data_IF_202023821700
#
_entry.id   IF_202023821700
#
_cell.length_a   1.000
_cell.length_b   1.000
_cell.length_c   1.000
_cell.angle_alpha   90.00
_cell.angle_beta   90.00
_cell.angle_gamma   90.00
#
_symmetry.space_group_name_H-M   'P 1'
#
loop_
_entity.id
_entity.type
_entity.pdbx_description
1 polymer ?
#
# COMPACT_ATOMS: atom_id res chain seq x y z
N UNK A 1 1.68 9.43 -26.16
CA UNK A 1 2.82 9.24 -25.64
C UNK A 1 2.46 8.18 -24.06
N UNK A 2 2.76 7.19 -24.56
CA UNK A 2 3.17 5.75 -23.75
C UNK A 2 3.27 6.04 -22.16
N UNK A 3 2.66 6.40 -20.74
CA UNK A 3 2.32 5.84 -19.46
C UNK A 3 1.99 4.54 -19.14
N UNK A 4 2.67 4.18 -18.25
CA UNK A 4 1.98 2.93 -17.08
C UNK A 4 2.27 3.17 -16.17
N UNK A 5 0.86 3.30 -15.89
CA UNK A 5 0.39 3.64 -14.29
C UNK A 5 0.75 1.89 -13.41
N UNK A 6 1.60 1.34 -12.91
CA UNK A 6 1.79 0.32 -12.02
C UNK A 6 1.17 0.76 -11.07
N UNK A 7 -0.11 0.03 -11.08
CA UNK A 7 -0.64 -0.26 -9.57
C UNK A 7 -0.08 -1.29 -8.84
N UNK A 8 0.63 -0.66 -8.00
CA UNK A 8 1.29 -1.89 -6.90
C UNK A 8 0.19 -2.87 -5.99
N UNK A 9 -0.53 -3.87 -6.49
CA UNK A 9 -1.28 -4.62 -6.02
C UNK A 9 -0.29 -5.40 -4.96
N UNK A 10 -1.31 -5.40 -3.45
CA UNK A 10 -0.90 -5.63 -2.43
C UNK A 10 0.25 -6.82 -2.29
N UNK A 11 1.14 -7.15 -1.30
CA UNK A 11 1.69 -8.10 -0.77
C UNK A 11 2.09 -7.80 0.62
N UNK A 12 2.02 -9.19 0.94
CA UNK A 12 1.85 -8.85 2.88
C UNK A 12 2.85 -8.87 4.03
N UNK A 13 3.75 -8.15 4.32
CA UNK A 13 5.26 -8.76 4.82
C UNK A 13 5.44 -7.95 6.17
N UNK A 14 6.55 -8.80 7.04
CA UNK A 14 7.74 -8.36 8.38
C UNK A 14 8.58 -8.84 7.82
N UNK A 15 9.67 -8.11 8.15
CA UNK A 15 11.59 -8.40 7.69
C UNK A 15 12.21 -8.83 9.10
N UNK A 16 12.16 -9.89 9.26
CA UNK A 16 13.32 -10.95 10.22
C UNK A 16 14.33 -11.66 9.17
N UNK A 17 15.98 -11.31 9.23
CA UNK A 17 16.60 -12.49 8.13
C UNK A 17 17.04 -13.75 9.03
N UNK A 18 16.43 -14.79 9.28
CA UNK A 18 16.88 -16.12 9.80
C UNK A 18 17.49 -16.50 8.74
N UNK A 19 19.02 -16.87 8.69
CA UNK A 19 19.55 -17.58 7.91
C UNK A 19 19.91 -19.04 7.89
N UNK A 20 18.74 -19.66 8.34
CA UNK A 20 18.40 -21.17 8.41
C UNK A 20 18.62 -22.05 7.13
N UNK A 21 17.60 -21.73 6.24
CA UNK A 21 17.14 -22.71 5.45
C UNK A 21 17.20 -22.16 3.99
N UNK A 22 16.67 -23.17 3.24
CA UNK A 22 16.81 -23.16 1.74
C UNK A 22 15.42 -23.15 1.51
N UNK A 23 14.50 -22.04 0.85
CA UNK A 23 13.22 -21.47 1.33
C UNK A 23 12.46 -21.19 0.08
N UNK A 24 12.85 -22.21 -0.91
CA UNK A 24 12.07 -21.85 -2.44
C UNK A 24 10.67 -22.55 -2.66
N UNK A 25 10.43 -23.46 -1.96
CA UNK A 25 9.25 -24.24 -1.78
C UNK A 25 8.82 -24.93 -0.54
N UNK A 26 7.43 -25.57 -0.19
CA UNK A 26 7.08 -25.75 0.82
C UNK A 26 7.53 -27.09 0.92
N UNK A 27 8.31 -27.27 0.29
CA UNK A 27 9.34 -28.44 0.62
C UNK A 27 9.99 -28.62 1.76
N UNK A 28 10.43 -27.88 2.40
CA UNK A 28 10.87 -27.42 3.76
C UNK A 28 9.80 -27.36 5.00
N UNK A 29 8.95 -27.42 4.29
CA UNK A 29 7.90 -27.30 5.80
C UNK A 29 7.30 -28.49 6.45
N UNK A 30 7.27 -28.69 7.65
CA UNK A 30 7.31 -29.68 8.17
C UNK A 30 6.15 -29.77 9.04
N UNK A 31 5.78 -31.00 9.86
CA UNK A 31 5.09 -30.95 10.64
C UNK A 31 5.37 -30.69 12.37
N UNK A 32 6.64 -30.52 12.24
CA UNK A 32 7.40 -29.92 13.62
C UNK A 32 8.16 -28.77 13.74
N UNK A 33 7.57 -28.22 13.50
CA UNK A 33 8.44 -26.70 13.26
C UNK A 33 7.72 -25.96 14.41
N UNK A 34 8.46 -25.04 14.87
CA UNK A 34 7.97 -24.14 16.10
C UNK A 34 7.59 -22.79 15.19
N UNK A 35 7.29 -21.82 16.43
CA UNK A 35 6.67 -20.68 16.27
C UNK A 35 7.66 -19.41 15.85
N UNK A 36 8.92 -20.00 16.13
CA UNK A 36 10.14 -19.24 15.71
C UNK A 36 10.42 -19.89 14.03
N UNK A 37 10.39 -20.99 13.93
CA UNK A 37 10.63 -21.48 12.37
C UNK A 37 9.86 -21.12 11.50
N UNK A 38 8.10 -20.67 12.00
CA UNK A 38 7.05 -20.07 10.75
C UNK A 38 7.14 -18.99 11.34
N UNK A 39 7.98 -17.63 12.10
CA UNK A 39 8.31 -16.31 11.73
C UNK A 39 9.39 -16.48 10.59
N UNK A 40 10.27 -16.93 10.92
CA UNK A 40 11.40 -17.23 9.45
C UNK A 40 10.94 -17.68 8.04
N UNK A 41 10.01 -18.65 7.97
CA UNK A 41 9.22 -19.08 7.03
C UNK A 41 8.87 -17.86 6.23
N UNK A 42 7.39 -17.00 7.46
CA UNK A 42 6.77 -16.11 6.91
C UNK A 42 7.89 -14.66 6.47
N UNK A 43 9.16 -14.22 6.90
CA UNK A 43 9.73 -13.28 6.61
C UNK A 43 10.72 -13.55 5.09
N UNK A 44 11.08 -15.14 4.79
CA UNK A 44 11.26 -15.37 3.83
C UNK A 44 10.27 -15.16 3.10
N UNK A 45 9.32 -15.78 2.53
CA UNK A 45 8.23 -15.82 1.83
C UNK A 45 8.17 -14.60 1.54
N UNK A 46 7.85 -13.84 1.96
CA UNK A 46 8.21 -12.03 1.79
C UNK A 46 9.31 -11.66 1.46
N UNK A 47 10.53 -11.72 1.76
CA UNK A 47 11.55 -11.26 1.17
C UNK A 47 11.64 -11.60 -0.48
N UNK A 48 11.20 -12.89 -0.93
CA UNK A 48 10.86 -13.00 -2.40
C UNK A 48 9.77 -12.64 -2.84
N UNK A 49 8.70 -12.56 -2.37
CA UNK A 49 7.82 -11.46 -3.14
C UNK A 49 8.08 -10.03 -3.24
N UNK A 50 8.96 -9.29 -2.46
CA UNK A 50 9.66 -8.32 -2.58
C UNK A 50 10.31 -8.36 -4.02
N UNK A 51 11.66 -9.54 -3.97
CA UNK A 51 12.51 -9.52 -4.88
C UNK A 51 11.19 -9.98 -6.44
N UNK A 52 9.79 -10.83 -6.61
CA UNK A 52 9.40 -10.71 -7.58
C UNK A 52 8.90 -9.27 -8.10
N UNK A 53 8.59 -8.64 -7.36
CA UNK A 53 8.35 -7.01 -7.81
C UNK A 53 9.38 -6.34 -8.13
N UNK A 54 10.54 -6.01 -7.80
CA UNK A 54 11.98 -5.89 -7.76
C UNK A 54 12.86 -6.37 -9.18
N UNK A 55 12.54 -7.64 -9.53
CA UNK A 55 12.48 -8.37 -10.94
C UNK A 55 11.98 -7.63 -11.79
N UNK A 56 9.96 -7.55 -11.31
CA UNK A 56 9.55 -6.90 -12.65
C UNK A 56 10.15 -5.64 -12.77
N UNK A 57 10.14 -4.92 -11.60
CA UNK A 57 10.52 -3.33 -12.52
C UNK A 57 11.84 -3.45 -13.07
N UNK A 58 12.95 -4.21 -12.86
CA UNK A 58 14.18 -4.70 -13.44
C UNK A 58 13.86 -4.71 -14.99
N UNK A 59 13.00 -5.69 -15.03
CA UNK A 59 12.08 -5.78 -16.30
C UNK A 59 11.84 -4.71 -17.19
N UNK A 60 11.07 -3.75 -16.50
CA UNK A 60 10.45 -2.34 -17.13
C UNK A 60 11.11 -1.30 -16.69
N UNK A 61 11.85 -1.37 -16.70
CA UNK A 61 12.87 0.00 -16.30
C UNK A 61 13.71 0.10 -17.90
N UNK A 62 14.29 -0.39 -18.49
CA UNK A 62 15.01 -0.48 -19.68
C UNK A 62 14.14 -0.02 -21.05
N UNK A 63 12.67 -0.24 -20.35
CA UNK A 63 11.50 0.15 -21.97
C UNK A 63 10.72 1.44 -21.45
N UNK A 64 11.03 1.76 -20.12
CA UNK A 64 10.91 3.37 -19.61
C UNK A 64 11.67 4.53 -19.79
N UNK A 65 10.99 5.15 -21.30
CA UNK A 65 11.73 6.19 -22.13
C UNK A 65 11.60 7.56 -21.44
N UNK A 66 10.55 7.77 -20.18
CA UNK A 66 10.75 9.15 -20.03
C UNK A 66 11.19 9.11 -17.80
N UNK A 67 9.63 8.30 -17.74
CA UNK A 67 9.33 8.80 -16.13
C UNK A 67 8.56 7.42 -15.55
N UNK A 68 8.97 6.30 -14.59
CA UNK A 68 7.91 5.54 -13.95
C UNK A 68 7.30 6.03 -12.59
N UNK A 69 6.10 6.49 -13.18
CA UNK A 69 5.21 6.63 -11.38
C UNK A 69 5.25 5.91 -10.87
N UNK A 70 5.34 5.71 -9.10
CA UNK A 70 4.84 4.63 -8.62
C UNK A 70 4.10 5.39 -7.35
N UNK A 71 3.49 4.71 -6.97
CA UNK A 71 2.35 4.74 -6.08
C UNK A 71 2.88 4.96 -4.77
N UNK A 72 2.97 5.13 -3.80
CA UNK A 72 3.66 4.44 -2.19
C UNK A 72 2.45 4.10 -1.63
N UNK A 73 2.71 3.24 -0.79
CA UNK A 73 1.77 2.44 0.10
C UNK A 73 0.98 3.60 0.88
N UNK A 74 -0.71 3.51 1.33
CA UNK A 74 -1.43 3.68 2.52
C UNK A 74 -2.11 2.51 2.83
N UNK A 75 -2.47 3.12 4.17
CA UNK A 75 -3.16 1.79 5.02
C UNK A 75 -4.02 1.48 4.27
N UNK A 76 -4.45 0.00 4.38
CA UNK A 76 -5.50 -0.66 3.64
C UNK A 76 -7.35 -0.28 4.36
N UNK A 77 -8.20 -0.66 3.80
CA UNK A 77 -9.42 -0.38 4.29
C UNK A 77 -9.95 -1.74 4.91
N UNK A 78 -11.09 -2.11 5.68
CA UNK A 78 -11.45 -3.12 6.40
C UNK A 78 -12.67 -3.24 5.51
N UNK A 79 -12.90 -4.49 4.73
CA UNK A 79 -13.51 -4.96 4.22
C UNK A 79 -14.83 -4.99 4.84
N UNK A 80 -15.28 -5.44 5.64
CA UNK A 80 -16.45 -5.31 6.95
C UNK A 80 -16.73 -4.13 7.19
N UNK A 81 -15.49 -3.27 7.40
CA UNK A 81 -16.30 -2.06 8.56
C UNK A 81 -16.92 -0.88 7.21
N UNK A 82 -16.56 -0.73 6.28
CA UNK A 82 -17.11 0.02 5.16
C UNK A 82 -18.27 0.15 4.78
N UNK A 83 -18.97 -0.90 4.92
CA UNK A 83 -20.48 -0.89 4.46
C UNK A 83 -21.30 -0.22 5.73
N UNK A 84 -20.57 0.28 6.73
CA UNK A 84 -22.07 0.54 7.91
C UNK A 84 -21.00 2.10 8.50
N UNK A 85 -20.21 2.56 7.69
CA UNK A 85 -19.63 4.12 7.93
C UNK A 85 -21.03 5.10 7.87
N UNK A 86 -21.77 5.00 7.34
CA UNK A 86 -22.79 5.92 6.99
C UNK A 86 -23.65 5.84 7.71
N UNK A 87 -24.08 4.23 8.26
CA UNK A 87 -25.20 3.96 9.53
C UNK A 87 -24.35 4.03 10.67
N UNK A 88 -23.40 4.52 10.89
CA UNK A 88 -22.79 4.37 12.11
C UNK A 88 -22.64 6.02 12.67
N UNK A 89 -22.35 6.76 11.54
CA UNK A 89 -22.33 8.26 11.79
C UNK A 89 -23.63 8.76 11.66
N UNK A 90 -25.02 8.52 11.24
CA UNK A 90 -26.28 8.35 11.05
C UNK A 90 -26.65 8.19 13.10
N UNK A 91 -26.24 7.17 13.20
CA UNK A 91 -26.55 6.71 15.23
C UNK A 91 -26.06 7.71 16.05
N UNK A 92 -25.00 8.56 15.38
CA UNK A 92 -23.79 9.60 16.39
C UNK A 92 -22.67 8.33 17.28
N UNK A 93 -22.50 7.37 16.18
CA UNK A 93 -20.88 6.48 16.95
C UNK A 93 -19.70 7.76 16.83
N UNK A 94 -19.02 7.20 17.91
CA UNK A 94 -17.61 7.87 18.08
C UNK A 94 -16.76 7.89 16.66
N UNK A 95 -16.54 8.95 15.67
CA UNK A 95 -15.59 8.87 14.93
C UNK A 95 -14.38 8.59 14.52
N UNK A 96 -13.72 8.73 15.38
CA UNK A 96 -12.76 7.85 16.38
C UNK A 96 -12.67 6.13 16.20
N UNK A 97 -13.59 5.94 16.70
CA UNK A 97 -14.24 4.23 16.89
C UNK A 97 -13.83 3.60 15.42
N UNK A 98 -15.23 4.71 14.67
CA UNK A 98 -15.04 4.18 13.37
C UNK A 98 -13.69 4.50 12.38
N UNK A 99 -12.85 4.88 12.69
CA UNK A 99 -11.90 5.32 12.23
C UNK A 99 -11.11 3.85 11.84
N UNK A 100 -10.69 3.80 13.58
CA UNK A 100 -10.23 3.21 14.41
C UNK A 100 -10.57 1.09 13.92
N UNK A 101 -11.78 1.17 13.34
CA UNK A 101 -12.37 -0.43 12.96
C UNK A 101 -12.02 -0.24 11.52
N UNK A 102 -12.23 0.66 10.54
CA UNK A 102 -11.87 0.94 9.17
C UNK A 102 -10.70 0.88 8.67
N UNK A 103 -9.59 1.51 9.54
CA UNK A 103 -8.61 1.80 8.48
C UNK A 103 -7.56 0.22 9.28
N UNK A 104 -6.77 -0.38 8.58
CA UNK A 104 -5.87 -2.01 8.71
C UNK A 104 -4.51 -0.97 8.68
N UNK A 105 -4.10 -0.69 9.95
CA UNK A 105 -2.30 -0.54 9.35
C UNK A 105 -1.84 -1.66 9.34
N UNK A 106 -1.85 -2.95 9.41
CA UNK A 106 -1.15 -4.37 9.07
C UNK A 106 -0.49 -3.91 8.15
N UNK A 107 0.75 -4.25 8.50
CA UNK A 107 2.00 -4.23 7.02
C UNK A 107 2.26 -2.70 6.08
N UNK A 108 1.56 -1.66 6.67
CA UNK A 108 1.26 -0.48 5.90
C UNK A 108 2.81 -0.08 5.81
N UNK A 109 3.75 0.36 7.08
CA UNK A 109 4.77 0.60 7.47
C UNK A 109 6.04 -0.24 6.16
N UNK A 110 5.74 -1.14 6.32
CA UNK A 110 6.89 -1.88 5.66
C UNK A 110 6.32 -1.64 4.14
N UNK A 111 5.00 -2.41 3.57
CA UNK A 111 4.78 -1.55 2.30
C UNK A 111 5.32 -0.69 2.17
N UNK A 112 5.25 0.59 2.86
CA UNK A 112 5.96 1.90 2.70
C UNK A 112 7.55 1.91 2.28
N UNK A 113 8.41 1.23 2.99
CA UNK A 113 9.78 1.32 3.09
C UNK A 113 10.30 0.51 2.18
N UNK A 114 9.15 -0.77 1.50
CA UNK A 114 9.62 -1.45 0.31
C UNK A 114 9.02 -0.11 -1.25
N UNK A 115 7.90 0.12 -0.68
CA UNK A 115 8.28 0.90 -2.34
C UNK A 115 9.43 2.12 -2.63
N UNK A 116 9.24 2.66 -1.24
CA UNK A 116 10.43 3.57 -1.51
C UNK A 116 12.07 2.97 -1.56
N UNK A 117 12.23 2.00 -1.25
CA UNK A 117 13.65 1.62 -1.48
C UNK A 117 13.58 0.96 -3.08
N UNK A 118 12.61 0.54 -3.32
CA UNK A 118 12.51 0.13 -4.98
C UNK A 118 13.04 1.37 -6.06
N UNK A 119 11.99 2.65 -5.25
CA UNK A 119 12.34 4.11 -6.15
C UNK A 119 13.17 4.30 -6.15
N UNK A 120 13.96 3.82 -5.06
CA UNK A 120 15.33 4.65 -4.47
C UNK A 120 16.58 3.82 -5.71
N UNK A 121 16.48 2.26 -5.69
CA UNK A 121 17.35 1.91 -6.84
C UNK A 121 17.10 2.40 -8.14
N UNK A 122 15.59 2.02 -8.44
CA UNK A 122 14.98 3.16 -9.93
C UNK A 122 15.90 4.25 -10.58
N UNK A 123 16.14 5.01 -8.98
CA UNK A 123 17.24 5.96 -9.41
C UNK A 123 16.24 7.60 -10.15
N UNK A 124 17.18 8.35 -10.81
CA UNK A 124 16.55 9.23 -11.78
C UNK A 124 15.04 8.54 -12.54
N UNK A 125 14.98 8.09 -12.94
CA UNK A 125 13.68 7.26 -13.79
C UNK A 125 12.79 6.84 -13.29
N UNK A 126 12.74 7.19 -11.88
CA UNK A 126 11.49 6.58 -11.03
C UNK A 126 10.61 7.91 -10.22
N UNK A 127 9.65 8.22 -10.19
CA UNK A 127 9.34 9.37 -9.40
C UNK A 127 8.06 8.64 -8.47
N UNK A 128 8.32 8.78 -6.98
CA UNK A 128 7.25 8.59 -5.73
C UNK A 128 6.36 9.28 -6.04
N UNK A 129 4.83 8.62 -6.09
CA UNK A 129 3.82 9.69 -5.64
C UNK A 129 3.18 9.44 -4.35
N UNK A 130 2.77 10.23 -3.68
CA UNK A 130 2.21 9.70 -2.05
C UNK A 130 1.09 10.97 -1.60
N UNK A 131 -0.14 9.76 -1.43
CA UNK A 131 -1.47 10.18 -1.29
C UNK A 131 -1.43 10.44 0.25
N UNK A 132 -0.43 10.27 1.54
CA UNK A 132 0.07 10.26 2.92
C UNK A 132 -0.90 11.73 3.18
N UNK A 133 -0.23 12.41 2.20
CA UNK A 133 -0.63 13.81 2.74
C UNK A 133 -1.94 14.40 2.55
N UNK A 134 -2.91 14.18 1.99
CA UNK A 134 -3.80 13.71 1.88
C UNK A 134 -4.70 12.68 2.53
N UNK A 135 -4.85 11.68 2.52
CA UNK A 135 -5.41 10.60 3.84
C UNK A 135 -4.91 10.82 5.11
N UNK A 136 -3.52 11.35 5.78
CA UNK A 136 -3.77 11.36 6.66
C UNK A 136 -3.95 13.17 7.80
N UNK A 137 -4.72 13.13 8.59
CA UNK A 137 -5.07 14.32 9.37
C UNK A 137 -4.08 14.90 10.48
N UNK A 138 -2.94 15.54 10.44
CA UNK A 138 -2.91 15.76 11.51
C UNK A 138 -2.88 16.13 12.85
N UNK A 139 -4.32 17.02 12.91
CA UNK A 139 -5.26 17.32 13.92
C UNK A 139 -5.62 16.32 14.98
N UNK A 140 -6.22 15.35 14.05
CA UNK A 140 -7.15 14.18 14.70
C UNK A 140 -5.89 12.96 14.66
N UNK A 141 -4.75 13.00 14.16
CA UNK A 141 -3.56 12.26 14.34
C UNK A 141 -4.14 10.87 13.70
N UNK A 142 -5.12 11.10 12.48
CA UNK A 142 -5.32 9.97 11.73
C UNK A 142 -5.40 9.56 10.56
N UNK A 143 -5.53 8.62 10.00
CA UNK A 143 -6.05 8.30 8.65
C UNK A 143 -7.52 8.63 8.09
N UNK A 144 -7.83 9.61 7.20
CA UNK A 144 -9.01 10.25 7.12
C UNK A 144 -9.67 9.40 5.84
N UNK A 145 -10.73 7.95 5.63
CA UNK A 145 -10.95 7.16 4.78
C UNK A 145 -12.43 8.00 3.99
N UNK A 146 -13.13 8.58 5.08
CA UNK A 146 -14.44 9.53 4.44
C UNK A 146 -14.53 10.45 5.40
N UNK A 147 -15.23 11.41 4.51
CA UNK A 147 -15.36 12.82 4.75
C UNK A 147 -15.93 12.90 5.50
N UNK A 148 -16.70 14.25 6.44
CA UNK A 148 -17.66 14.56 6.98
C UNK A 148 -19.12 14.21 7.08
N UNK A 149 -19.41 14.00 5.84
CA UNK A 149 -20.49 13.18 5.35
C UNK A 149 -20.79 11.53 5.51
N UNK A 150 -19.54 11.05 5.54
CA UNK A 150 -19.61 9.84 5.49
C UNK A 150 -19.53 8.58 3.80
N UNK A 151 -18.83 9.99 2.71
CA UNK A 151 -18.88 9.65 1.91
C UNK A 151 -17.35 8.89 1.97
N UNK A 152 -16.97 7.53 1.73
CA UNK A 152 -16.06 6.65 1.48
C UNK A 152 -15.03 7.44 0.19
N UNK A 153 -13.97 7.50 0.28
CA UNK A 153 -12.56 7.98 -0.47
C UNK A 153 -12.45 6.55 -1.08
N UNK A 154 -12.53 5.12 -0.48
CA UNK A 154 -12.14 4.01 -1.42
C UNK A 154 -13.47 3.07 -1.41
N UNK A 155 -13.32 2.58 -2.40
CA UNK A 155 -14.26 1.28 -2.55
C UNK A 155 -14.33 -0.01 -1.67
N UNK A 156 -14.66 -0.90 -1.55
CA UNK A 156 -15.00 -2.08 -0.49
C UNK A 156 -13.54 -3.13 -1.50
N UNK A 157 -13.30 -2.66 -2.27
CA UNK A 157 -12.17 -3.66 -3.50
C UNK A 157 -10.41 -2.61 -2.59
N UNK A 158 -10.56 -1.32 -1.89
CA UNK A 158 -9.34 -0.67 -1.84
C UNK A 158 -9.57 -0.02 -3.23
N UNK A 159 -9.88 0.03 -4.49
CA UNK A 159 -9.41 1.04 -5.32
C UNK A 159 -10.23 2.75 -4.66
N UNK A 160 -9.68 3.60 -5.71
CA UNK A 160 -10.19 5.05 -4.99
C UNK A 160 -12.15 5.05 -5.92
N UNK A 161 -12.76 5.90 -5.02
CA UNK A 161 -13.95 5.70 -5.08
C UNK A 161 -13.79 7.26 -6.30
N UNK A 162 -14.74 7.83 -6.97
CA UNK A 162 -15.11 8.84 -7.53
C UNK A 162 -14.87 9.87 -6.66
N UNK A 163 -15.10 10.18 -5.40
CA UNK A 163 -14.96 10.95 -4.66
C UNK A 163 -13.30 10.99 -4.07
N UNK A 164 -13.06 9.88 -3.67
CA UNK A 164 -11.18 9.25 -3.70
C UNK A 164 -10.77 10.33 -4.92
N UNK A 165 -11.40 10.10 -5.81
CA UNK A 165 -10.60 10.22 -7.21
C UNK A 165 -10.45 11.90 -7.23
N UNK A 166 -11.60 12.97 -7.01
CA UNK A 166 -11.58 14.45 -6.65
C UNK A 166 -10.19 14.72 -5.44
N UNK A 167 -10.20 13.87 -4.39
CA UNK A 167 -9.17 13.94 -3.24
C UNK A 167 -7.90 14.17 -3.72
N UNK A 168 -7.80 13.48 -4.75
CA UNK A 168 -5.98 12.83 -5.13
C UNK A 168 -6.29 13.95 -6.21
N UNK A 169 -6.99 14.25 -7.32
CA UNK A 169 -6.70 15.27 -8.27
C UNK A 169 -5.82 16.17 -8.34
N UNK A 170 -5.44 16.53 -7.37
CA UNK A 170 -4.51 18.02 -7.00
C UNK A 170 -2.81 17.56 -7.49
N UNK A 171 -2.83 16.41 -6.67
CA UNK A 171 -1.20 15.64 -7.20
C UNK A 171 -1.60 14.92 -8.91
N UNK A 172 -2.39 14.49 -9.33
CA UNK A 172 -2.35 14.09 -10.69
C UNK A 172 -2.23 15.61 -11.48
N UNK A 173 -2.89 16.68 -11.28
CA UNK A 173 -2.51 18.17 -12.10
C UNK A 173 -1.27 18.88 -12.01
N UNK A 174 -0.88 18.86 -10.80
CA UNK A 174 0.58 19.11 -10.19
C UNK A 174 1.71 18.16 -11.56
N UNK A 175 1.86 17.02 -11.62
CA UNK A 175 2.22 16.04 -12.31
C UNK A 175 2.16 16.35 -13.67
N UNK A 176 0.91 16.58 -14.03
CA UNK A 176 0.60 16.84 -15.57
C UNK A 176 1.20 18.34 -15.96
N UNK A 177 1.28 19.26 -15.08
CA UNK A 177 2.02 20.90 -15.25
C UNK A 177 3.40 20.59 -15.41
N UNK A 178 3.92 19.93 -14.71
CA UNK A 178 5.73 19.50 -14.49
C UNK A 178 5.71 18.64 -15.97
N UNK A 179 5.05 17.89 -16.40
CA UNK A 179 5.49 17.22 -17.39
C UNK A 179 5.55 17.92 -18.87
N UNK A 180 4.46 18.85 -18.62
CA UNK A 180 4.41 19.64 -20.21
C UNK A 180 6.12 20.60 -20.15
#
# INVERSE_FOLDING_TARGET
>A
MNYTLIKTDFTYDLMNPCNKYNFTSLDGVTKNMTYDDADCWNAYWQYTDWRAKESQMKQLIPYVKKKLFVLNSYPRMNNVSYINVAKDLKRGRNVDEIHKELVDFEFYELARHRTESIVKECGAKCELIDYNPLLFNKTSNRFEFFDNNGFLYFTGGGHLSAHGLELVRPVYTKLCKELT
#
